data_IF_103456088866
#
_entry.id   IF_103456088866
#
_cell.length_a   1.000
_cell.length_b   1.000
_cell.length_c   1.000
_cell.angle_alpha   90.00
_cell.angle_beta   90.00
_cell.angle_gamma   90.00
#
_symmetry.space_group_name_H-M   'P 1'
#
loop_
_entity.id
_entity.type
_entity.pdbx_description
1 polymer ?
#
# COMPACT_ATOMS: atom_id res chain seq x y z
N UNK A 1 16.14 -12.78 0.27
CA UNK A 1 16.51 -12.15 1.47
C UNK A 1 15.40 -12.92 2.48
N UNK A 2 16.32 -13.05 3.87
CA UNK A 2 15.65 -13.53 4.47
C UNK A 2 15.10 -12.65 5.77
N UNK A 3 14.48 -12.18 6.42
CA UNK A 3 13.84 -11.64 7.55
C UNK A 3 13.77 -12.15 8.46
N UNK A 4 14.23 -12.19 9.52
CA UNK A 4 13.75 -12.77 11.17
C UNK A 4 12.75 -11.93 11.52
N UNK A 5 12.00 -11.14 11.16
CA UNK A 5 10.45 -10.04 11.79
C UNK A 5 10.40 -8.87 11.17
N UNK A 6 9.64 -7.92 11.31
CA UNK A 6 9.49 -6.85 10.74
C UNK A 6 10.71 -5.76 10.65
N UNK A 7 11.00 -5.52 12.31
CA UNK A 7 12.13 -4.98 12.39
C UNK A 7 13.42 -5.14 11.94
N UNK A 8 13.64 -6.24 12.02
CA UNK A 8 14.65 -6.79 11.04
C UNK A 8 14.54 -7.11 9.43
N UNK A 9 13.36 -6.97 8.80
CA UNK A 9 12.99 -6.48 7.45
C UNK A 9 13.44 -5.04 7.68
N UNK A 10 13.31 -3.92 8.25
CA UNK A 10 13.18 -2.58 8.16
C UNK A 10 14.85 -1.89 8.39
N UNK A 11 15.29 -2.63 9.29
CA UNK A 11 17.12 -2.58 9.18
C UNK A 11 17.98 -2.84 8.32
N UNK A 12 17.32 -3.75 7.50
CA UNK A 12 18.04 -4.68 6.02
C UNK A 12 17.58 -3.30 5.08
N UNK A 13 16.45 -3.20 5.05
CA UNK A 13 15.63 -2.20 3.77
C UNK A 13 16.35 -0.78 4.04
N UNK A 14 16.41 -0.40 5.40
CA UNK A 14 17.42 1.28 5.07
C UNK A 14 19.07 1.22 5.22
N UNK A 15 19.43 -0.06 5.67
CA UNK A 15 20.91 -0.18 5.09
C UNK A 15 20.87 0.00 3.62
N UNK A 16 20.00 -0.47 2.38
CA UNK A 16 20.46 -0.48 1.12
C UNK A 16 19.86 0.85 0.65
N UNK A 17 18.98 1.66 1.56
CA UNK A 17 18.74 2.74 1.21
C UNK A 17 19.18 4.00 1.87
N UNK A 18 20.23 3.93 2.51
CA UNK A 18 20.98 4.95 2.72
C UNK A 18 21.70 6.18 1.81
N UNK A 19 21.43 5.70 0.43
CA UNK A 19 22.11 6.62 -0.41
C UNK A 19 21.29 7.88 -0.15
N UNK A 20 19.39 7.80 0.11
CA UNK A 20 18.73 8.70 0.22
C UNK A 20 18.86 9.99 1.33
N UNK A 21 20.09 9.43 2.35
CA UNK A 21 19.73 10.08 3.37
C UNK A 21 19.50 11.40 4.07
N UNK A 22 20.40 12.31 2.39
CA UNK A 22 21.27 13.19 2.63
C UNK A 22 19.90 14.05 1.22
N UNK A 23 18.94 13.16 1.02
CA UNK A 23 18.01 13.33 0.15
C UNK A 23 16.48 14.34 0.42
N UNK A 24 16.20 15.00 0.17
CA UNK A 24 14.33 15.65 0.55
C UNK A 24 13.35 14.37 0.43
N UNK A 25 12.91 13.24 1.23
CA UNK A 25 12.36 12.26 1.60
C UNK A 25 11.18 11.96 2.40
N UNK A 26 10.25 11.55 2.21
CA UNK A 26 9.50 11.08 3.24
C UNK A 26 9.26 9.81 3.24
N UNK A 27 8.95 9.21 3.86
CA UNK A 27 8.87 7.75 4.44
C UNK A 27 7.32 7.19 4.01
N UNK A 28 6.65 6.67 3.38
CA UNK A 28 5.21 6.03 3.80
C UNK A 28 5.11 4.93 3.88
N UNK A 29 4.36 4.06 5.11
CA UNK A 29 4.14 2.91 6.00
C UNK A 29 3.15 3.07 5.37
N UNK A 30 2.68 1.40 4.96
CA UNK A 30 1.34 1.13 4.72
C UNK A 30 1.29 -0.19 6.17
N UNK A 31 -0.26 0.32 6.30
CA UNK A 31 -0.50 -0.73 7.75
C UNK A 31 -1.14 -1.74 6.99
N UNK A 32 -1.27 -2.57 7.83
CA UNK A 32 -0.72 -2.73 9.19
C UNK A 32 0.53 -3.08 9.46
N UNK A 33 1.16 -4.42 8.88
CA UNK A 33 2.66 -4.35 8.71
C UNK A 33 4.08 -3.94 7.77
N UNK A 34 3.63 -2.74 7.16
CA UNK A 34 4.50 -2.02 6.68
C UNK A 34 5.07 -0.68 7.60
N UNK A 35 4.27 -0.45 8.79
CA UNK A 35 4.43 0.55 9.46
C UNK A 35 5.74 0.82 10.51
N UNK A 36 6.06 -0.68 11.09
CA UNK A 36 7.04 -0.95 11.89
C UNK A 36 8.55 -0.83 10.92
N UNK A 37 8.33 -1.77 9.53
CA UNK A 37 9.27 -1.79 8.83
C UNK A 37 9.92 0.10 8.50
N UNK A 38 8.83 0.52 7.84
CA UNK A 38 8.88 1.93 7.39
C UNK A 38 9.30 2.99 8.68
N UNK A 39 9.25 2.55 9.83
CA UNK A 39 9.77 3.12 10.55
C UNK A 39 11.40 3.27 10.81
N UNK A 40 11.78 1.98 10.51
CA UNK A 40 13.01 2.03 11.04
C UNK A 40 14.09 2.13 9.90
N UNK A 41 13.23 2.55 8.51
CA UNK A 41 13.73 3.46 7.58
C UNK A 41 13.90 4.61 7.16
N UNK A 42 12.77 5.36 8.14
CA UNK A 42 12.64 6.83 8.56
C UNK A 42 13.36 7.26 9.28
N UNK A 43 14.20 6.24 10.19
CA UNK A 43 14.87 6.58 11.55
C UNK A 43 16.09 6.29 10.36
N UNK A 44 16.63 5.75 10.06
CA UNK A 44 17.74 5.31 9.46
C UNK A 44 18.19 6.98 8.58
N UNK A 45 16.82 7.35 8.11
CA UNK A 45 17.25 8.01 6.97
C UNK A 45 17.24 9.62 7.40
N UNK A 46 16.65 9.70 8.30
CA UNK A 46 16.34 10.69 9.78
C UNK A 46 15.33 11.98 8.18
N UNK A 47 14.05 10.39 8.03
CA UNK A 47 13.19 11.13 7.13
C UNK A 47 12.02 11.47 7.86
N UNK A 48 10.89 11.83 7.90
CA UNK A 48 9.37 12.01 8.29
C UNK A 48 9.00 10.66 7.83
N UNK A 49 8.58 9.90 8.80
CA UNK A 49 7.26 8.92 8.85
C UNK A 49 6.02 9.41 8.54
N UNK A 50 5.59 8.81 7.42
CA UNK A 50 3.85 9.35 7.25
C UNK A 50 3.07 7.85 7.27
N UNK A 51 2.32 7.22 7.35
CA UNK A 51 0.73 6.47 7.32
C UNK A 51 0.16 6.43 5.75
N UNK A 52 0.10 5.52 5.24
CA UNK A 52 -0.70 5.91 3.94
C UNK A 52 -1.96 4.65 4.19
N UNK A 53 -2.90 4.92 4.64
CA UNK A 53 -4.23 4.27 4.42
C UNK A 53 -4.73 3.75 2.56
N UNK A 54 -4.63 2.48 2.89
CA UNK A 54 -5.12 1.70 1.26
C UNK A 54 -6.51 0.44 1.51
N UNK A 55 -7.01 1.03 0.85
CA UNK A 55 -7.78 -0.21 0.95
C UNK A 55 -8.05 -1.40 -0.95
N UNK A 56 -7.56 -2.53 -0.59
CA UNK A 56 -7.62 -3.42 -1.69
C UNK A 56 -9.08 -3.65 -2.66
N UNK A 57 -8.87 -3.33 -3.95
CA UNK A 57 -9.99 -3.68 -4.71
C UNK A 57 -9.84 -5.11 -5.26
N UNK A 58 -11.05 -6.13 -4.37
CA UNK A 58 -11.32 -7.43 -4.83
C UNK A 58 -12.26 -7.86 -6.19
N UNK A 59 -11.86 -8.90 -6.73
CA UNK A 59 -13.22 -9.02 -7.87
C UNK A 59 -14.45 -9.54 -7.18
N UNK A 60 -15.73 -9.52 -7.66
CA UNK A 60 -16.98 -9.25 -6.68
C UNK A 60 -17.42 -10.88 -6.32
N UNK A 61 -17.12 -11.30 -7.83
CA UNK A 61 -16.88 -13.21 -7.15
C UNK A 61 -15.70 -13.94 -7.10
N UNK A 62 -14.70 -13.07 -6.69
CA UNK A 62 -13.32 -13.57 -6.40
C UNK A 62 -12.91 -12.96 -5.08
N UNK A 63 -13.11 -12.48 -4.17
CA UNK A 63 -12.25 -10.84 -3.53
C UNK A 63 -10.97 -11.34 -2.86
N UNK A 64 -10.54 -12.26 -2.96
CA UNK A 64 -9.19 -12.76 -2.93
C UNK A 64 -8.02 -11.87 -4.21
N UNK A 65 -9.10 -12.24 -4.81
CA UNK A 65 -8.19 -11.90 -6.36
C UNK A 65 -8.28 -10.17 -6.31
N UNK A 66 -6.95 -9.33 -6.59
CA UNK A 66 -7.01 -8.30 -6.53
C UNK A 66 -6.82 -7.57 -7.94
N UNK A 67 -8.29 -6.44 -7.95
CA UNK A 67 -8.38 -5.95 -9.54
C UNK A 67 -7.71 -4.34 -9.28
N UNK A 68 -6.84 -4.13 -8.07
CA UNK A 68 -7.06 -2.52 -8.04
C UNK A 68 -7.05 -2.39 -6.63
N UNK A 69 -6.75 -1.02 -6.67
CA UNK A 69 -6.24 -0.53 -4.72
C UNK A 69 -6.64 1.19 -5.09
N UNK A 70 -7.08 1.89 -3.65
CA UNK A 70 -7.40 2.85 -3.43
C UNK A 70 -6.76 3.65 -2.22
N UNK A 71 -6.23 4.59 -2.14
CA UNK A 71 -5.99 5.15 -0.86
C UNK A 71 -6.78 6.65 -0.49
N UNK A 72 -6.20 7.32 0.91
CA UNK A 72 -7.08 8.03 1.46
C UNK A 72 -6.94 9.20 0.79
N UNK A 73 -5.73 9.24 -0.32
CA UNK A 73 -5.12 10.20 -0.77
C UNK A 73 -5.88 10.78 -1.84
N UNK A 74 -6.27 9.74 -2.48
CA UNK A 74 -7.19 9.80 -3.93
C UNK A 74 -6.50 9.39 -4.76
N UNK A 75 -5.67 8.60 -4.53
CA UNK A 75 -4.89 7.37 -5.69
C UNK A 75 -5.68 6.40 -5.73
N UNK A 76 -5.82 5.66 -7.36
CA UNK A 76 -6.24 4.92 -7.61
C UNK A 76 -5.28 4.14 -8.65
N UNK A 77 -5.49 2.86 -8.42
CA UNK A 77 -4.71 1.84 -9.50
C UNK A 77 -5.13 0.59 -9.92
N UNK A 78 -5.75 0.49 -11.17
CA UNK A 78 -6.40 -0.83 -11.44
C UNK A 78 -5.41 -1.67 -12.35
N UNK A 79 -5.80 -2.41 -12.24
CA UNK A 79 -5.16 -3.79 -13.30
C UNK A 79 -5.69 -4.42 -14.53
N UNK A 80 -5.96 -3.85 -15.21
CA UNK A 80 -6.92 -3.78 -16.43
C UNK A 80 -6.78 -5.82 -16.54
N UNK A 81 -5.60 -5.89 -16.75
CA UNK A 81 -5.09 -7.92 -17.02
C UNK A 81 -6.49 -8.53 -15.93
N UNK A 82 -6.69 -7.70 -14.87
CA UNK A 82 -7.58 -9.02 -14.09
C UNK A 82 -8.65 -8.16 -14.33
N UNK A 83 -9.42 -7.18 -14.70
CA UNK A 83 -10.25 -6.50 -15.01
C UNK A 83 -11.23 -7.38 -16.37
N UNK A 84 -10.15 -7.64 -17.32
CA UNK A 84 -10.40 -8.57 -18.61
C UNK A 84 -10.68 -9.95 -18.31
N UNK A 85 -9.67 -10.85 -17.83
CA UNK A 85 -9.58 -12.10 -17.20
C UNK A 85 -11.04 -12.26 -16.36
N UNK A 86 -11.33 -11.84 -15.47
CA UNK A 86 -11.88 -12.05 -14.34
C UNK A 86 -13.54 -11.59 -14.96
N UNK A 87 -13.56 -10.85 -16.40
CA UNK A 87 -14.52 -10.07 -16.83
C UNK A 87 -15.68 -9.25 -15.84
N UNK A 88 -14.55 -8.52 -15.37
CA UNK A 88 -15.65 -7.47 -14.66
C UNK A 88 -15.95 -6.52 -15.41
N UNK A 89 -17.40 -5.85 -14.94
CA UNK A 89 -17.88 -4.56 -15.51
C UNK A 89 -17.37 -3.43 -15.35
N UNK A 90 -17.63 -2.22 -16.11
CA UNK A 90 -17.47 -1.14 -15.38
C UNK A 90 -17.91 -0.76 -14.11
N UNK A 91 -19.75 -1.10 -14.29
CA UNK A 91 -20.82 -1.17 -13.10
C UNK A 91 -20.09 -1.95 -11.83
N UNK A 92 -19.43 -3.09 -11.72
CA UNK A 92 -18.98 -4.06 -10.67
C UNK A 92 -18.07 -3.53 -10.69
N UNK A 93 -17.18 -2.78 -10.98
CA UNK A 93 -16.08 -2.27 -10.57
C UNK A 93 -16.12 -1.00 -9.53
N UNK A 94 -16.98 -0.25 -10.30
CA UNK A 94 -17.74 1.25 -9.86
C UNK A 94 -17.87 0.96 -8.17
N UNK A 95 -19.03 -0.19 -8.33
CA UNK A 95 -19.45 -0.86 -7.03
C UNK A 95 -18.55 -1.25 -6.00
N UNK A 96 -17.60 -1.79 -6.14
CA UNK A 96 -16.80 -2.17 -5.07
C UNK A 96 -16.04 -0.92 -4.58
N UNK A 97 -15.13 -0.11 -5.78
CA UNK A 97 -14.74 1.27 -5.06
C UNK A 97 -15.19 2.24 -4.62
N UNK A 98 -16.42 2.08 -4.79
CA UNK A 98 -17.46 2.81 -4.12
C UNK A 98 -17.65 2.10 -2.55
N UNK A 99 -17.83 1.33 -2.00
CA UNK A 99 -17.66 0.16 -1.43
C UNK A 99 -16.75 0.35 0.01
N UNK A 100 -15.54 0.29 -0.55
CA UNK A 100 -14.35 0.40 -0.07
C UNK A 100 -13.67 1.98 -0.01
N UNK A 101 -14.25 2.93 -1.02
CA UNK A 101 -13.82 4.32 -0.37
C UNK A 101 -14.76 4.75 0.69
N UNK A 102 -15.63 4.46 1.12
CA UNK A 102 -16.54 4.27 1.85
C UNK A 102 -15.89 3.70 3.31
N UNK A 103 -15.24 3.18 3.36
CA UNK A 103 -14.55 2.56 4.83
C UNK A 103 -13.14 3.46 4.83
N UNK A 104 -12.77 3.21 3.78
CA UNK A 104 -11.39 4.76 4.26
C UNK A 104 -12.04 6.32 4.62
N UNK A 105 -13.08 6.48 4.19
CA UNK A 105 -13.60 7.47 4.94
C UNK A 105 -13.92 7.60 6.41
N UNK A 106 -14.68 6.55 7.03
CA UNK A 106 -14.72 5.98 8.09
C UNK A 106 -13.54 6.45 9.03
N UNK A 107 -12.29 6.60 8.81
CA UNK A 107 -11.31 6.30 9.53
C UNK A 107 -10.83 7.35 9.91
#
# INVERSE_FOLDING_TARGET
MYFRDRLDAGRQLAARLEDLRDENVVVLGLPRGGVPVAAQVAEALGAPLDVCLVRKLGVPFQPELGMGAISEGGVRVINNEVLEVARVTPDELAKVEARERAVLEQR
#
